data_IF_802444448674
#
_entry.id   IF_802444448674
#
_cell.length_a   1.000
_cell.length_b   1.000
_cell.length_c   1.000
_cell.angle_alpha   90.00
_cell.angle_beta   90.00
_cell.angle_gamma   90.00
#
_symmetry.space_group_name_H-M   'P 1'
#
loop_
_entity.id
_entity.type
_entity.pdbx_description
1 polymer ?
#
# COMPACT_ATOMS: atom_id res chain seq x y z
N UNK A 1 -12.79 -28.03 29.18
CA UNK A 1 -13.40 -28.36 27.10
C UNK A 1 -13.66 -26.74 26.43
N UNK A 2 -12.61 -26.36 26.51
CA UNK A 2 -12.87 -24.69 25.89
C UNK A 2 -12.30 -25.20 23.98
N UNK A 3 -13.87 -25.36 23.75
CA UNK A 3 -14.13 -25.29 21.99
C UNK A 3 -13.53 -23.99 21.28
N UNK A 4 -12.06 -23.55 20.99
CA UNK A 4 -11.78 -22.64 20.14
C UNK A 4 -12.56 -22.53 18.47
N UNK A 5 -13.75 -21.65 18.44
CA UNK A 5 -13.81 -21.63 17.13
C UNK A 5 -12.64 -21.08 16.37
N UNK A 6 -12.18 -22.05 15.04
CA UNK A 6 -11.40 -21.34 14.23
C UNK A 6 -12.03 -20.55 13.32
N UNK A 7 -12.03 -18.91 13.70
CA UNK A 7 -12.22 -17.79 13.24
C UNK A 7 -11.25 -17.57 11.64
N UNK A 8 -11.84 -18.14 10.42
CA UNK A 8 -11.47 -18.33 8.82
C UNK A 8 -10.87 -16.63 9.07
N UNK A 9 -9.94 -16.20 8.83
CA UNK A 9 -9.40 -14.50 8.37
C UNK A 9 -10.36 -14.43 6.60
N UNK A 10 -11.46 -13.19 6.42
CA UNK A 10 -11.56 -12.87 4.90
C UNK A 10 -10.20 -12.91 4.14
N UNK A 11 -10.19 -13.80 3.06
CA UNK A 11 -9.44 -13.18 1.84
C UNK A 11 -9.26 -11.91 1.11
N UNK A 12 -8.54 -10.96 0.78
CA UNK A 12 -8.23 -10.10 0.18
C UNK A 12 -9.17 -10.06 -0.99
N UNK A 13 -9.72 -9.37 -1.71
CA UNK A 13 -10.21 -9.14 -2.99
C UNK A 13 -9.23 -9.23 -4.09
N UNK A 14 -9.41 -10.20 -4.74
CA UNK A 14 -8.89 -10.71 -5.63
C UNK A 14 -7.21 -11.83 -5.29
N UNK A 15 -7.77 -12.18 -4.08
CA UNK A 15 -6.91 -13.38 -3.52
C UNK A 15 -5.73 -13.26 -3.07
N UNK A 16 -5.46 -11.86 -3.14
CA UNK A 16 -4.14 -11.29 -2.41
C UNK A 16 -4.13 -9.87 -2.35
N UNK A 17 -3.65 -9.35 -0.83
CA UNK A 17 -3.60 -8.10 -0.53
C UNK A 17 -2.25 -7.19 -1.40
N UNK A 18 -3.02 -6.81 -2.21
CA UNK A 18 -1.91 -5.33 -2.83
C UNK A 18 -1.39 -4.56 -1.78
N UNK A 19 0.06 -4.53 -1.83
CA UNK A 19 0.89 -4.00 -0.82
C UNK A 19 1.85 -3.30 -1.89
N UNK A 20 1.67 -1.89 -2.49
CA UNK A 20 2.88 -0.86 -3.26
C UNK A 20 3.72 0.10 -2.53
N UNK A 21 4.30 -0.32 -1.00
CA UNK A 21 5.25 0.13 -0.10
C UNK A 21 6.16 -0.42 -0.52
N UNK A 22 7.25 0.06 -1.48
CA UNK A 22 8.26 -0.88 -0.93
C UNK A 22 9.16 -0.43 -0.10
N UNK A 23 10.05 -1.69 -0.13
CA UNK A 23 10.99 -1.46 1.06
C UNK A 23 11.71 -0.19 1.25
N UNK A 24 12.43 -0.19 2.27
CA UNK A 24 13.22 1.31 2.32
C UNK A 24 14.41 1.84 1.61
N UNK A 25 14.94 0.43 1.48
CA UNK A 25 16.31 0.81 0.68
C UNK A 25 15.96 1.05 -0.94
N UNK A 26 14.73 0.19 -1.46
CA UNK A 26 14.67 0.80 -2.92
C UNK A 26 13.54 2.30 -2.90
N UNK A 27 13.19 2.58 -1.34
CA UNK A 27 12.41 3.75 -1.24
C UNK A 27 13.39 5.09 -1.46
N UNK A 28 14.83 4.70 -0.88
CA UNK A 28 15.83 5.83 -1.69
C UNK A 28 15.97 5.66 -2.55
N UNK A 29 15.99 4.35 -3.82
CA UNK A 29 16.56 4.63 -5.27
C UNK A 29 15.84 5.47 -5.60
N UNK A 30 13.95 5.13 -5.20
CA UNK A 30 13.06 5.95 -6.07
C UNK A 30 12.86 7.41 -5.94
N UNK A 31 13.35 7.72 -4.36
CA UNK A 31 13.67 9.36 -4.24
C UNK A 31 14.57 9.99 -5.26
N UNK A 32 15.71 9.08 -5.15
CA UNK A 32 16.88 9.60 -6.25
C UNK A 32 16.72 10.19 -7.38
N UNK A 33 15.95 8.96 -8.05
CA UNK A 33 15.21 8.92 -9.37
C UNK A 33 14.26 10.11 -9.63
N UNK A 34 13.57 9.91 -8.80
CA UNK A 34 12.41 11.11 -8.85
C UNK A 34 12.79 12.17 -8.74
N UNK A 35 13.95 13.04 -8.38
CA UNK A 35 14.47 14.43 -8.62
C UNK A 35 14.43 14.81 -10.13
N UNK A 36 14.58 13.43 -10.97
CA UNK A 36 15.23 13.63 -12.41
C UNK A 36 13.42 13.79 -13.20
N UNK A 37 12.78 13.53 -12.41
CA UNK A 37 10.82 12.94 -13.39
C UNK A 37 10.07 14.56 -12.76
N UNK A 38 9.29 14.73 -14.19
CA UNK A 38 8.42 15.64 -13.41
C UNK A 38 7.57 15.80 -12.03
N UNK A 39 6.94 16.96 -11.80
CA UNK A 39 6.26 16.50 -10.61
C UNK A 39 4.51 16.93 -10.88
N UNK A 40 4.33 16.19 -10.26
CA UNK A 40 2.80 16.78 -9.96
C UNK A 40 2.35 17.09 -8.84
N UNK A 41 1.84 18.23 -8.52
CA UNK A 41 1.36 17.95 -6.92
C UNK A 41 -0.18 17.62 -6.75
N UNK A 42 -0.49 17.19 -5.48
CA UNK A 42 -1.46 16.60 -5.34
C UNK A 42 -2.18 17.22 -4.25
N UNK A 43 -3.53 17.30 -4.57
CA UNK A 43 -4.57 17.47 -3.50
C UNK A 43 -4.53 16.72 -2.56
N UNK A 44 -5.31 17.27 -1.04
CA UNK A 44 -5.81 16.32 -0.08
C UNK A 44 -5.97 14.92 -0.37
N UNK A 45 -6.62 15.78 -0.80
CA UNK A 45 -8.04 14.26 -1.20
C UNK A 45 -7.44 13.22 -2.24
N UNK A 46 -7.09 13.39 -3.16
CA UNK A 46 -5.87 12.55 -4.09
C UNK A 46 -5.17 11.80 -3.36
N UNK A 47 -4.41 13.02 -1.80
CA UNK A 47 -3.45 11.93 -1.22
C UNK A 47 -3.99 10.91 -0.38
N UNK A 48 -5.19 11.10 0.10
CA UNK A 48 -5.62 9.63 0.81
C UNK A 48 -6.13 9.09 -0.30
N UNK A 49 -6.46 9.32 -1.62
CA UNK A 49 -6.85 8.09 -2.44
C UNK A 49 -5.34 7.27 -2.78
N UNK A 50 -4.05 8.30 -3.46
CA UNK A 50 -3.11 7.91 -3.00
C UNK A 50 -2.69 6.43 -2.35
N UNK A 51 -3.30 7.09 -0.98
CA UNK A 51 -2.65 5.93 0.14
C UNK A 51 -3.62 4.72 0.11
N UNK A 52 -5.18 4.63 0.05
CA UNK A 52 -5.68 3.62 -0.39
C UNK A 52 -4.89 2.59 -1.34
N UNK A 53 -4.68 3.11 -2.23
CA UNK A 53 -4.22 2.57 -3.34
C UNK A 53 -2.78 1.60 -2.85
N UNK A 54 -2.26 2.26 -2.39
CA UNK A 54 -0.92 2.02 -1.59
C UNK A 54 -1.00 0.49 -0.68
N UNK A 55 -2.06 0.63 -0.14
CA UNK A 55 -1.88 -0.17 0.93
C UNK A 55 -2.81 -1.09 0.75
N UNK A 56 -3.69 -1.60 -0.48
CA UNK A 56 -4.89 -1.98 -0.99
C UNK A 56 -6.38 -2.68 0.05
N UNK A 57 -6.70 -1.31 0.37
CA UNK A 57 -7.57 -0.98 1.22
C UNK A 57 -9.15 -1.38 0.50
#
# INVERSE_FOLDING_TARGET
MTTQGTSTLIEPYGGRLVDLVVSPRRGEELKALSRHLPALQLSSRACCDLELLAIGA
#
